data_IF_360634461635
#
_entry.id   IF_360634461635
#
_cell.length_a   1.000
_cell.length_b   1.000
_cell.length_c   1.000
_cell.angle_alpha   90.00
_cell.angle_beta   90.00
_cell.angle_gamma   90.00
#
_symmetry.space_group_name_H-M   'P 1'
#
loop_
_entity.id
_entity.type
_entity.pdbx_description
1 polymer ?
#
# COMPACT_ATOMS: atom_id res chain seq x y z
N UNK A 1 -12.17 8.86 8.56
CA UNK A 1 -10.99 7.78 7.91
C UNK A 1 -11.58 6.79 7.55
N UNK A 2 -11.31 6.14 6.03
CA UNK A 2 -11.31 5.06 5.83
C UNK A 2 -10.41 3.90 6.43
N UNK A 3 -10.75 2.62 6.67
CA UNK A 3 -9.94 1.43 7.12
C UNK A 3 -10.14 0.03 6.23
N UNK A 4 -8.64 -0.42 6.17
CA UNK A 4 -9.07 -1.59 5.28
C UNK A 4 -8.62 -2.27 5.98
N UNK A 5 -8.96 -3.89 5.39
CA UNK A 5 -8.46 -5.15 5.62
C UNK A 5 -8.11 -5.92 4.98
N UNK A 6 -8.06 -7.14 4.95
CA UNK A 6 -7.18 -8.10 3.78
C UNK A 6 -8.35 -9.15 3.87
N UNK A 7 -7.89 -10.05 3.08
CA UNK A 7 -8.40 -11.51 2.79
C UNK A 7 -7.05 -12.37 2.53
N UNK A 8 -7.62 -13.52 2.60
CA UNK A 8 -6.63 -14.80 2.39
C UNK A 8 -6.23 -15.03 1.04
N UNK A 9 -5.09 -15.70 0.77
CA UNK A 9 -5.18 -16.76 -0.40
C UNK A 9 -6.37 -17.68 -1.10
N UNK A 10 -6.75 -18.30 0.31
CA UNK A 10 -7.29 -19.49 0.11
C UNK A 10 -8.83 -19.23 -0.55
N UNK A 11 -8.79 -19.31 -1.92
CA UNK A 11 -9.84 -18.90 -2.77
C UNK A 11 -11.19 -19.20 -2.47
N UNK A 12 -11.02 -20.69 -1.71
CA UNK A 12 -12.54 -21.26 -1.35
C UNK A 12 -13.42 -20.60 -0.13
N UNK A 13 -12.45 -19.75 0.90
CA UNK A 13 -12.39 -19.03 1.75
C UNK A 13 -12.83 -17.49 1.69
N UNK A 14 -12.35 -16.30 0.49
CA UNK A 14 -12.27 -15.32 -0.07
C UNK A 14 -13.52 -14.98 -0.28
N UNK A 15 -14.60 -15.49 -0.74
CA UNK A 15 -16.11 -14.84 -0.65
C UNK A 15 -16.84 -14.84 0.59
N UNK A 16 -16.68 -15.57 1.58
CA UNK A 16 -16.77 -15.51 3.47
C UNK A 16 -16.23 -14.48 3.88
N UNK A 17 -14.74 -14.28 3.99
CA UNK A 17 -14.37 -13.15 4.43
C UNK A 17 -13.86 -12.07 3.66
N UNK A 18 -14.52 -11.86 2.64
CA UNK A 18 -15.03 -10.49 1.96
C UNK A 18 -16.29 -10.10 2.79
N UNK A 19 -17.06 -10.79 2.35
CA UNK A 19 -18.67 -10.35 3.27
C UNK A 19 -18.52 -9.97 4.37
N UNK A 20 -17.36 -10.79 5.31
CA UNK A 20 -17.24 -10.89 6.62
C UNK A 20 -16.51 -8.90 6.80
N UNK A 21 -15.82 -9.00 6.20
CA UNK A 21 -14.88 -7.74 6.19
C UNK A 21 -16.49 -6.71 6.13
N UNK A 22 -16.72 -6.27 5.03
CA UNK A 22 -17.85 -5.46 4.55
C UNK A 22 -19.03 -5.54 5.51
N UNK A 23 -19.09 -6.46 6.46
CA UNK A 23 -20.02 -6.56 7.71
C UNK A 23 -19.63 -5.93 8.74
N UNK A 24 -18.12 -5.64 8.68
CA UNK A 24 -17.66 -5.41 9.89
C UNK A 24 -17.76 -4.06 9.71
N UNK A 25 -17.81 -3.40 8.72
CA UNK A 25 -17.66 -1.97 8.47
C UNK A 25 -16.05 -1.80 7.59
N UNK A 26 -15.43 -2.18 7.13
CA UNK A 26 -14.19 -2.07 6.06
C UNK A 26 -14.48 -1.18 5.53
N UNK A 27 -13.72 -0.15 4.99
CA UNK A 27 -13.71 0.59 3.57
C UNK A 27 -13.35 -0.14 2.44
N UNK A 28 -12.41 -0.82 2.37
CA UNK A 28 -11.83 -1.95 1.38
C UNK A 28 -11.05 -3.00 2.24
N UNK A 29 -10.64 -3.89 1.05
CA UNK A 29 -9.89 -5.45 1.16
C UNK A 29 -8.96 -5.20 0.30
N UNK A 30 -7.73 -5.57 0.69
CA UNK A 30 -6.35 -5.54 0.50
C UNK A 30 -5.83 -6.51 0.18
N UNK A 31 -5.19 -6.88 -0.97
CA UNK A 31 -4.34 -8.29 -1.29
C UNK A 31 -2.83 -7.88 -1.26
N UNK A 32 -2.09 -9.00 -0.88
CA UNK A 32 -0.26 -8.25 -1.31
C UNK A 32 -0.16 -9.18 -2.28
N UNK A 33 1.24 -8.92 -2.84
CA UNK A 33 1.29 -10.35 -3.86
C UNK A 33 2.93 -10.35 -3.07
N UNK A 34 2.63 -11.88 -2.33
CA UNK A 34 3.99 -12.30 -1.46
C UNK A 34 3.92 -14.05 -2.22
N UNK A 35 3.43 -14.90 -1.83
CA UNK A 35 3.51 -15.96 -2.58
C UNK A 35 2.39 -16.46 -3.76
N UNK A 36 1.72 -15.46 -3.34
CA UNK A 36 0.42 -15.81 -4.64
C UNK A 36 0.08 -14.75 -4.84
N UNK A 37 -0.11 -14.43 -6.49
CA UNK A 37 -1.07 -13.80 -7.08
C UNK A 37 -2.14 -12.83 -6.35
N UNK A 38 -2.04 -11.28 -6.27
CA UNK A 38 -2.41 -10.68 -5.44
C UNK A 38 -3.85 -10.52 -6.24
N UNK A 39 -4.58 -10.90 -7.65
CA UNK A 39 -5.03 -10.39 -8.00
C UNK A 39 -6.58 -11.34 -7.99
N UNK A 40 -6.38 -12.52 -8.11
CA UNK A 40 -8.19 -13.53 -8.20
C UNK A 40 -8.07 -13.43 -6.78
N UNK A 41 -7.95 -13.17 -5.38
CA UNK A 41 -8.76 -13.47 -4.49
C UNK A 41 -9.76 -11.60 -4.51
N UNK A 42 -9.16 -11.01 -5.11
CA UNK A 42 -10.17 -9.76 -5.33
C UNK A 42 -10.98 -9.99 -7.19
N UNK A 43 -10.94 -10.93 -7.83
CA UNK A 43 -11.92 -11.40 -8.62
C UNK A 43 -13.59 -12.09 -7.45
N UNK A 44 -12.59 -13.33 -6.79
CA UNK A 44 -13.67 -13.51 -5.44
C UNK A 44 -14.71 -12.32 -4.63
N UNK A 45 -13.70 -11.59 -4.20
CA UNK A 45 -14.38 -10.72 -3.52
C UNK A 45 -15.35 -10.02 -4.12
N UNK A 46 -15.06 -9.33 -5.27
CA UNK A 46 -15.62 -8.85 -6.24
C UNK A 46 -17.11 -9.45 -6.76
N UNK A 47 -17.37 -10.23 -6.51
CA UNK A 47 -18.26 -11.27 -6.56
C UNK A 47 -19.40 -11.30 -5.57
N UNK A 48 -18.70 -10.76 -4.13
CA UNK A 48 -19.49 -11.41 -2.96
C UNK A 48 -19.14 -10.11 -1.92
N UNK A 49 -19.00 -8.80 -2.77
CA UNK A 49 -19.03 -7.42 -1.63
C UNK A 49 -19.67 -6.65 -2.74
N UNK A 50 -20.24 -5.45 -2.37
CA UNK A 50 -21.04 -4.15 -2.92
C UNK A 50 -20.50 -3.36 -2.68
N UNK A 51 -19.48 -2.54 -2.18
CA UNK A 51 -19.57 -1.14 -1.06
C UNK A 51 -18.14 -1.19 -0.73
N UNK A 52 -16.96 -2.15 0.01
CA UNK A 52 -15.61 -2.19 -0.25
C UNK A 52 -14.56 -1.93 -1.38
N UNK A 53 -13.77 -1.17 -0.96
CA UNK A 53 -12.80 -0.79 -2.45
C UNK A 53 -12.22 -2.28 -2.18
N UNK A 54 -11.86 -2.84 -3.62
CA UNK A 54 -10.96 -3.79 -3.42
C UNK A 54 -9.42 -3.33 -4.12
N UNK A 55 -8.29 -3.67 -3.40
CA UNK A 55 -7.04 -2.68 -3.77
C UNK A 55 -5.97 -4.17 -3.79
N UNK A 56 -5.29 -4.01 -4.84
CA UNK A 56 -3.64 -4.89 -4.27
C UNK A 56 -2.82 -3.63 -3.40
N UNK A 57 -2.13 -4.26 -2.53
CA UNK A 57 -1.31 -3.85 -1.62
C UNK A 57 0.11 -4.72 -1.37
N UNK A 58 0.87 -4.35 -2.65
CA UNK A 58 0.82 -4.17 -3.85
C UNK A 58 0.72 -5.37 -4.95
N UNK A 59 0.42 -5.21 -5.87
CA UNK A 59 0.60 -5.48 -7.40
C UNK A 59 2.05 -5.37 -7.84
N UNK A 60 3.44 -6.15 -8.04
CA UNK A 60 4.39 -6.03 -8.30
C UNK A 60 4.62 -5.35 -10.13
N UNK A 61 4.60 -4.22 -10.15
CA UNK A 61 4.79 -3.70 -11.71
C UNK A 61 5.43 -3.75 -12.63
N UNK A 62 7.11 -4.49 -11.91
CA UNK A 62 8.34 -4.90 -12.72
C UNK A 62 8.14 -5.94 -13.32
N UNK A 63 7.49 -6.71 -13.00
CA UNK A 63 7.12 -8.40 -13.12
C UNK A 63 6.17 -8.94 -14.42
N UNK A 64 5.51 -7.36 -14.45
CA UNK A 64 4.66 -7.29 -15.69
C UNK A 64 4.95 -6.25 -16.89
N UNK A 65 4.05 -6.27 -17.57
CA UNK A 65 4.19 -4.65 -18.52
C UNK A 65 2.42 -3.63 -18.38
N UNK A 66 2.80 -2.71 -18.56
CA UNK A 66 1.66 -1.45 -18.88
C UNK A 66 0.52 -2.16 -19.28
N UNK A 67 0.85 -2.94 -20.16
CA UNK A 67 -0.74 -3.33 -21.26
C UNK A 67 -1.01 -4.68 -20.33
N UNK A 68 -0.44 -5.69 -20.01
CA UNK A 68 -0.68 -6.55 -18.95
C UNK A 68 -1.92 -6.00 -17.72
N UNK A 69 -1.15 -4.98 -16.91
CA UNK A 69 -1.78 -4.33 -15.78
C UNK A 69 -2.98 -3.21 -16.42
N UNK A 70 -2.99 -2.93 -17.56
CA UNK A 70 -4.20 -2.21 -18.15
C UNK A 70 -5.39 -3.31 -18.33
N UNK A 71 -5.29 -4.39 -19.01
CA UNK A 71 -6.22 -5.40 -19.31
C UNK A 71 -6.92 -5.95 -17.37
N UNK A 72 -5.97 -6.25 -16.92
CA UNK A 72 -6.83 -6.36 -15.45
C UNK A 72 -6.83 -5.74 -14.98
N UNK A 73 -6.30 -4.22 -14.69
CA UNK A 73 -7.17 -3.22 -13.83
C UNK A 73 -8.52 -2.87 -14.68
N UNK A 74 -8.46 -2.90 -16.06
CA UNK A 74 -9.77 -2.70 -16.10
C UNK A 74 -10.93 -3.83 -16.01
N UNK A 75 -10.88 -5.07 -16.17
CA UNK A 75 -11.61 -6.01 -15.93
C UNK A 75 -11.73 -6.36 -14.71
N UNK A 76 -10.75 -5.76 -13.47
CA UNK A 76 -11.30 -6.05 -12.19
C UNK A 76 -12.22 -4.89 -11.91
N UNK A 77 -11.85 -3.85 -12.69
CA UNK A 77 -12.77 -2.61 -12.13
C UNK A 77 -13.85 -2.55 -12.75
N UNK A 78 -14.25 -3.20 -14.00
CA UNK A 78 -15.36 -3.28 -14.40
C UNK A 78 -16.51 -4.48 -13.80
N UNK A 79 -15.72 -5.76 -13.34
CA UNK A 79 -16.27 -6.55 -12.02
C UNK A 79 -16.63 -6.41 -10.96
N UNK A 80 -15.91 -5.23 -10.60
CA UNK A 80 -16.13 -4.72 -9.10
C UNK A 80 -17.20 -3.22 -9.04
N UNK A 81 -17.12 -3.17 -10.07
CA UNK A 81 -18.50 -2.12 -10.72
C UNK A 81 -17.55 -0.84 -9.95
N UNK A 82 -16.77 -0.44 -10.83
CA UNK A 82 -15.85 0.85 -10.23
C UNK A 82 -15.19 0.88 -9.00
N UNK A 83 -15.14 -0.29 -8.12
CA UNK A 83 -14.38 -0.14 -6.82
C UNK A 83 -12.84 -0.53 -6.54
N UNK A 84 -12.37 -0.97 -7.78
CA UNK A 84 -10.93 -1.22 -8.14
C UNK A 84 -10.07 -0.38 -7.86
N UNK A 85 -8.96 -0.53 -6.70
CA UNK A 85 -8.07 0.36 -6.93
C UNK A 85 -6.53 -0.49 -7.53
N UNK A 86 -5.94 -0.24 -7.98
CA UNK A 86 -4.44 -0.88 -8.67
C UNK A 86 -3.28 -0.09 -7.54
N UNK A 87 -3.30 -0.79 -6.99
CA UNK A 87 -2.15 -0.52 -5.71
C UNK A 87 -0.41 -0.98 -6.51
N UNK A 88 0.31 -0.54 -7.16
CA UNK A 88 1.25 -0.77 -7.19
C UNK A 88 2.93 -0.51 -6.71
N UNK A 89 3.76 -1.30 -6.80
CA UNK A 89 4.76 -1.23 -6.19
C UNK A 89 6.02 -1.88 -7.02
N UNK A 90 7.46 -0.87 -7.18
CA UNK A 90 8.19 -1.36 -7.53
C UNK A 90 8.85 -3.08 -7.44
N UNK A 91 8.66 -2.82 -6.14
CA UNK A 91 9.54 -4.34 -5.34
C UNK A 91 10.78 -3.67 -5.44
N UNK A 92 11.56 -4.48 -4.70
CA UNK A 92 13.46 -4.62 -4.83
C UNK A 92 14.36 -5.35 -5.99
N UNK A 93 15.19 -4.98 -6.44
CA UNK A 93 16.59 -5.69 -7.54
C UNK A 93 16.67 -7.09 -7.16
N UNK A 94 16.66 -7.83 -5.95
CA UNK A 94 16.70 -9.01 -5.93
C UNK A 94 15.78 -9.54 -5.97
N UNK A 95 14.59 -9.34 -5.95
CA UNK A 95 13.31 -9.93 -6.67
C UNK A 95 13.29 -9.62 -7.90
N UNK A 96 13.23 -8.65 -8.27
CA UNK A 96 12.69 -8.73 -9.93
C UNK A 96 14.18 -9.46 -10.85
N UNK A 97 14.92 -9.23 -10.70
CA UNK A 97 15.94 -9.66 -11.27
C UNK A 97 15.91 -11.04 -10.97
N UNK A 98 16.05 -11.63 -9.97
CA UNK A 98 16.34 -13.03 -9.27
C UNK A 98 15.15 -13.84 -9.02
N UNK A 99 14.30 -13.27 -8.63
CA UNK A 99 12.63 -14.11 -8.61
C UNK A 99 11.83 -14.24 -9.77
N UNK A 100 11.47 -12.77 -10.49
CA UNK A 100 10.92 -12.75 -11.69
C UNK A 100 11.40 -12.75 -13.03
N UNK A 101 12.80 -13.09 -13.00
CA UNK A 101 13.66 -12.68 -13.83
C UNK A 101 14.26 -11.87 -14.80
N UNK A 102 13.61 -10.52 -14.45
CA UNK A 102 13.06 -8.92 -15.29
C UNK A 102 14.27 -7.60 -15.25
N UNK A 103 14.50 -7.36 -15.94
CA UNK A 103 15.26 -6.29 -15.91
C UNK A 103 15.06 -5.27 -14.94
N UNK A 104 15.80 -4.69 -14.21
CA UNK A 104 15.95 -3.72 -13.07
C UNK A 104 16.71 -2.57 -13.53
N UNK A 105 16.16 -1.37 -14.02
CA UNK A 105 16.90 -0.09 -14.18
C UNK A 105 15.81 1.35 -13.56
N UNK A 106 16.16 2.44 -13.02
CA UNK A 106 15.72 3.40 -13.05
C UNK A 106 14.61 3.28 -12.08
N UNK A 107 13.87 2.97 -11.05
CA UNK A 107 12.83 2.68 -10.71
C UNK A 107 11.76 3.50 -10.50
N UNK A 108 12.00 4.86 -10.18
CA UNK A 108 11.11 6.34 -9.98
C UNK A 108 10.78 6.33 -11.32
N UNK A 109 11.75 6.65 -12.55
CA UNK A 109 11.64 7.26 -13.63
C UNK A 109 10.68 6.02 -14.53
N UNK A 110 11.04 4.69 -14.17
CA UNK A 110 10.53 4.25 -15.22
C UNK A 110 8.48 3.53 -14.76
N UNK A 111 8.44 3.37 -13.21
CA UNK A 111 7.41 3.82 -12.27
C UNK A 111 6.94 4.55 -13.22
N UNK A 112 6.95 5.97 -13.20
CA UNK A 112 5.92 6.59 -13.78
C UNK A 112 5.56 6.77 -15.23
N UNK A 113 6.66 6.23 -16.37
CA UNK A 113 6.71 5.89 -17.34
C UNK A 113 5.53 4.82 -17.38
N UNK A 114 5.38 3.64 -16.73
CA UNK A 114 4.71 2.45 -16.54
C UNK A 114 3.36 3.11 -16.62
N UNK A 115 3.04 3.88 -15.39
CA UNK A 115 1.39 4.38 -14.93
C UNK A 115 1.32 5.23 -16.21
N UNK A 116 1.78 5.91 -16.89
CA UNK A 116 1.46 7.24 -17.82
C UNK A 116 1.46 6.26 -18.91
N UNK A 117 1.80 5.17 -19.36
CA UNK A 117 1.63 4.23 -20.40
C UNK A 117 0.33 3.31 -19.79
N UNK A 118 0.11 2.52 -19.13
CA UNK A 118 -1.08 2.36 -18.92
C UNK A 118 -2.60 3.26 -18.41
N UNK A 119 -2.13 4.58 -18.56
CA UNK A 119 -3.19 5.60 -18.77
C UNK A 119 -3.40 6.10 -20.56
N UNK A 120 -2.38 5.70 -21.24
CA UNK A 120 -2.62 5.64 -22.21
C UNK A 120 -3.06 5.34 -22.95
N UNK A 121 -3.01 3.36 -22.76
CA UNK A 121 -3.80 2.43 -23.38
C UNK A 121 -5.32 2.66 -22.68
N UNK A 122 -5.40 3.01 -21.12
CA UNK A 122 -7.43 3.03 -21.12
C UNK A 122 -7.68 4.26 -21.75
N UNK A 123 -7.15 5.68 -22.07
CA UNK A 123 -7.35 6.60 -22.83
C UNK A 123 -7.92 6.26 -24.57
N UNK A 124 -6.80 5.57 -24.81
CA UNK A 124 -7.43 4.98 -26.67
C UNK A 124 -8.60 3.99 -26.18
N UNK A 125 -8.77 3.31 -25.05
CA UNK A 125 -9.92 2.51 -24.78
C UNK A 125 -11.25 3.25 -24.57
N UNK A 126 -11.20 4.12 -23.85
CA UNK A 126 -12.20 4.85 -23.36
C UNK A 126 -13.00 6.39 -24.72
N UNK A 127 -11.66 6.58 -25.51
CA UNK A 127 -12.15 7.80 -26.00
C UNK A 127 -12.10 7.46 -27.63
N UNK A 128 -11.56 6.26 -28.08
CA UNK A 128 -11.01 6.34 -29.24
C UNK A 128 -9.43 6.11 -30.35
N UNK A 129 -8.97 7.53 -29.58
CA UNK A 129 -8.01 8.15 -29.62
C UNK A 129 -7.11 6.88 -30.27
N UNK A 130 -6.16 7.35 -31.23
CA UNK A 130 -5.10 6.14 -31.74
C UNK A 130 -3.98 5.92 -30.48
N UNK A 131 -3.80 5.07 -30.04
CA UNK A 131 -2.55 4.41 -28.56
C UNK A 131 -1.17 5.30 -29.63
N UNK A 132 -0.62 5.91 -28.99
CA UNK A 132 0.92 6.77 -29.58
C UNK A 132 1.73 6.81 -28.32
N UNK A 133 1.86 5.99 -27.66
CA UNK A 133 2.80 6.38 -26.14
C UNK A 133 4.20 5.60 -26.71
N UNK A 134 5.01 6.87 -26.83
CA UNK A 134 6.30 6.43 -26.58
C UNK A 134 7.32 6.95 -25.75
N UNK A 135 7.86 6.02 -24.67
CA UNK A 135 8.84 6.93 -24.04
C UNK A 135 10.26 5.58 -23.99
N UNK A 136 10.95 6.37 -22.65
CA UNK A 136 12.23 5.63 -22.88
C UNK A 136 12.57 4.03 -22.62
N UNK A 137 11.71 3.89 -21.54
CA UNK A 137 11.27 2.30 -21.12
C UNK A 137 10.05 1.41 -21.89
N UNK A 138 8.96 2.24 -22.30
CA UNK A 138 8.06 1.43 -23.04
C UNK A 138 7.22 1.96 -24.19
N UNK A 139 6.86 1.39 -24.88
CA UNK A 139 6.21 2.21 -26.49
C UNK A 139 5.14 0.71 -27.06
N UNK A 140 3.82 1.98 -26.42
CA UNK A 140 2.77 1.17 -27.29
C UNK A 140 2.11 2.49 -28.21
N UNK A 141 1.72 1.59 -29.57
CA UNK A 141 1.80 2.02 -30.79
C UNK A 141 0.96 1.48 -31.59
N UNK A 142 0.16 0.57 -30.85
CA UNK A 142 -0.61 -0.64 -31.84
C UNK A 142 -1.73 -0.67 -30.68
N UNK A 143 -3.26 -0.58 -31.30
CA UNK A 143 -4.70 -0.81 -30.88
C UNK A 143 -5.44 -1.22 -32.06
N UNK A 144 -5.89 -2.40 -31.81
CA UNK A 144 -6.93 -2.62 -33.18
C UNK A 144 -8.58 -2.97 -32.50
N UNK A 145 -10.01 -2.83 -33.13
CA UNK A 145 -11.05 -3.16 -32.50
C UNK A 145 -10.68 -4.22 -31.67
N UNK A 146 -10.34 -5.43 -32.07
CA UNK A 146 -10.34 -6.54 -31.78
C UNK A 146 -9.91 -6.81 -30.21
N UNK A 147 -8.99 -5.52 -29.96
CA UNK A 147 -8.68 -5.87 -28.72
C UNK A 147 -8.36 -4.23 -27.76
N UNK A 148 -9.81 -3.61 -28.02
CA UNK A 148 -10.54 -2.81 -27.50
C UNK A 148 -11.77 -3.35 -26.80
N UNK A 149 -11.67 -3.11 -25.32
CA UNK A 149 -12.86 -3.50 -24.22
C UNK A 149 -13.53 -2.71 -24.90
N UNK A 150 -15.02 -3.90 -24.80
CA UNK A 150 -16.39 -3.23 -25.08
C UNK A 150 -17.11 -2.42 -23.87
N UNK A 151 -16.62 -3.02 -22.62
CA UNK A 151 -17.62 -2.57 -21.39
C UNK A 151 -16.46 -1.56 -20.77
N UNK A 152 -16.89 -0.15 -20.83
CA UNK A 152 -16.06 0.83 -20.42
C UNK A 152 -17.12 1.67 -19.42
N UNK A 153 -18.45 1.09 -18.89
CA UNK A 153 -19.16 1.49 -18.41
C UNK A 153 -18.19 2.14 -16.67
N UNK A 154 -17.79 1.90 -16.45
CA UNK A 154 -17.21 2.53 -14.81
C UNK A 154 -15.87 3.04 -15.32
N UNK A 155 -15.12 3.07 -16.09
CA UNK A 155 -13.52 4.09 -16.40
C UNK A 155 -12.77 3.02 -16.13
N UNK A 156 -11.43 3.97 -16.27
CA UNK A 156 -9.74 3.32 -15.97
C UNK A 156 -9.99 3.09 -14.50
N UNK A 157 -9.42 2.25 -13.59
CA UNK A 157 -9.44 2.08 -12.04
C UNK A 157 -8.51 3.42 -11.45
N UNK A 158 -8.70 3.87 -9.84
CA UNK A 158 -7.61 4.24 -9.68
C UNK A 158 -6.47 3.82 -9.45
N UNK A 159 -5.46 4.66 -9.37
CA UNK A 159 -4.21 3.85 -9.60
C UNK A 159 -3.50 4.64 -8.29
N UNK A 160 -2.92 3.85 -7.07
CA UNK A 160 -2.49 3.55 -6.21
C UNK A 160 -0.85 3.51 -6.86
N UNK A 161 0.19 4.08 -5.42
CA UNK A 161 1.69 3.78 -5.82
C UNK A 161 2.45 3.75 -4.74
N UNK A 162 2.77 2.63 -4.29
CA UNK A 162 3.52 2.32 -2.69
C UNK A 162 4.75 2.97 -3.40
N UNK A 163 5.27 3.85 -1.89
CA UNK A 163 6.41 4.81 -2.51
C UNK A 163 7.22 4.75 -0.49
N UNK A 164 8.42 4.95 -0.62
CA UNK A 164 8.99 5.04 0.61
C UNK A 164 10.01 6.28 0.55
N UNK A 165 10.85 6.38 -0.41
CA UNK A 165 12.00 7.26 -0.64
C UNK A 165 11.15 8.63 -1.37
N UNK A 166 11.37 10.00 -1.38
CA UNK A 166 11.23 10.81 -1.67
C UNK A 166 10.99 10.91 -3.22
N UNK A 167 11.94 10.69 -3.98
CA UNK A 167 11.80 10.81 -5.70
C UNK A 167 10.98 9.75 -6.13
N UNK A 168 10.22 8.23 -5.57
CA UNK A 168 9.29 7.70 -5.49
C UNK A 168 7.51 8.20 -5.35
N UNK A 169 7.73 8.81 -4.34
CA UNK A 169 7.27 9.47 -3.27
C UNK A 169 6.53 10.75 -4.33
N UNK A 170 7.21 11.58 -5.38
CA UNK A 170 6.93 12.66 -5.84
C UNK A 170 6.49 11.92 -7.20
N UNK A 171 6.56 10.92 -7.82
CA UNK A 171 6.34 10.28 -8.83
C UNK A 171 4.38 9.75 -7.89
N UNK A 172 4.24 9.32 -7.28
CA UNK A 172 3.14 8.77 -7.05
C UNK A 172 1.96 10.00 -7.29
N UNK A 173 2.77 11.78 -6.59
CA UNK A 173 1.96 12.87 -6.06
C UNK A 173 1.96 13.00 -8.48
N UNK A 174 2.28 12.95 -8.92
CA UNK A 174 2.24 13.00 -10.20
C UNK A 174 1.45 12.21 -11.20
N UNK A 175 1.87 11.19 -10.77
CA UNK A 175 1.17 10.36 -11.89
C UNK A 175 -0.19 9.31 -11.21
N UNK A 176 -0.14 9.23 -9.98
CA UNK A 176 -0.84 8.09 -9.34
C UNK A 176 -2.64 8.62 -8.85
N UNK A 177 -3.38 8.15 -8.16
CA UNK A 177 -4.49 9.05 -7.65
C UNK A 177 -4.49 8.75 -6.15
N UNK A 178 -3.21 7.76 -5.87
CA UNK A 178 -3.25 7.85 -4.09
C UNK A 178 -1.60 7.18 -3.92
N UNK A 179 -1.25 7.19 -2.85
CA UNK A 179 0.11 6.72 -2.20
C UNK A 179 -0.52 6.04 -1.27
N UNK A 180 0.28 4.57 -1.43
CA UNK A 180 0.33 3.71 -0.31
C UNK A 180 1.93 3.52 0.91
N UNK A 181 1.60 4.38 1.57
CA UNK A 181 3.17 4.60 2.62
C UNK A 181 3.54 3.04 3.04
N UNK A 182 4.80 2.79 3.26
CA UNK A 182 5.14 1.61 3.96
C UNK A 182 4.99 2.02 5.64
N UNK A 183 4.32 1.24 6.48
CA UNK A 183 4.17 0.77 7.69
C UNK A 183 5.26 1.46 8.47
N UNK A 184 6.35 1.18 8.10
CA UNK A 184 8.31 1.65 8.79
C UNK A 184 8.36 3.20 8.12
N UNK A 185 7.70 3.94 8.84
CA UNK A 185 7.68 5.59 8.63
C UNK A 185 6.77 5.86 9.97
N UNK A 186 7.52 7.34 10.38
CA UNK A 186 7.21 7.70 11.47
C UNK A 186 6.56 9.43 11.14
N UNK A 187 5.48 9.95 11.96
CA UNK A 187 5.37 11.12 12.00
C UNK A 187 6.04 12.40 11.26
N UNK A 188 7.15 12.52 11.97
CA UNK A 188 7.97 13.39 11.33
C UNK A 188 8.37 13.17 9.88
N UNK A 189 8.74 11.87 9.92
CA UNK A 189 9.50 11.57 8.24
C UNK A 189 7.89 11.77 7.26
N UNK A 190 6.62 11.72 7.47
CA UNK A 190 5.66 11.67 6.82
C UNK A 190 5.37 13.67 7.15
N UNK A 191 5.77 14.45 7.92
CA UNK A 191 5.59 15.40 7.43
C UNK A 191 6.50 16.31 6.98
N UNK A 192 7.79 16.28 7.00
CA UNK A 192 8.99 16.46 6.68
C UNK A 192 9.62 16.48 5.62
N UNK A 193 9.24 15.03 5.17
CA UNK A 193 9.92 14.07 4.01
C UNK A 193 8.86 13.73 2.68
N UNK A 194 7.37 12.79 3.57
CA UNK A 194 6.63 12.79 2.05
C UNK A 194 5.72 13.46 1.63
N UNK A 195 4.80 14.23 2.57
CA UNK A 195 3.96 15.67 2.08
C UNK A 195 4.85 16.61 1.26
N UNK A 196 6.02 16.73 1.12
CA UNK A 196 6.77 18.02 0.40
C UNK A 196 7.24 16.96 -0.63
N UNK A 197 7.15 15.69 -0.77
CA UNK A 197 7.85 15.15 -2.17
C UNK A 197 6.33 14.77 -2.65
N UNK A 198 5.11 14.88 -2.54
CA UNK A 198 3.68 14.49 -2.94
C UNK A 198 3.43 16.22 -3.41
N UNK A 199 3.88 16.80 -2.65
CA UNK A 199 3.53 18.33 -3.32
C UNK A 199 4.58 18.82 -4.19
N UNK A 200 5.45 18.46 -4.57
CA UNK A 200 6.03 18.61 -5.69
C UNK A 200 5.55 17.73 -6.82
N UNK A 201 5.49 16.55 -6.86
CA UNK A 201 4.44 15.85 -7.22
C UNK A 201 2.88 16.51 -8.10
N UNK A 202 2.44 16.73 -6.87
CA UNK A 202 1.10 17.40 -7.30
C UNK A 202 1.72 19.08 -8.39
N UNK A 203 2.42 20.05 -8.02
CA UNK A 203 2.41 20.93 -8.73
C UNK A 203 3.07 20.92 -10.31
N UNK A 204 3.58 19.53 -10.94
CA UNK A 204 4.22 19.32 -11.84
C UNK A 204 2.54 18.87 -12.48
N UNK A 205 1.91 17.34 -11.98
CA UNK A 205 0.20 17.34 -12.76
C UNK A 205 -0.56 18.45 -12.64
N UNK A 206 -0.77 19.41 -11.74
CA UNK A 206 -1.71 20.69 -11.53
C UNK A 206 -2.55 19.91 -10.60
N UNK A 207 -2.33 18.25 -9.91
CA UNK A 207 -3.09 18.06 -9.43
C UNK A 207 -3.45 18.55 -7.75
N UNK A 208 -4.42 18.23 -6.92
CA UNK A 208 -4.74 19.21 -5.48
C UNK A 208 -4.73 17.58 -4.78
N UNK A 209 -4.58 18.10 -3.40
CA UNK A 209 -4.46 17.14 -2.04
C UNK A 209 -5.92 16.40 -2.22
N UNK A 210 -6.92 17.25 -2.26
CA UNK A 210 -8.60 16.72 -2.26
C UNK A 210 -8.68 16.19 -3.10
N UNK A 211 -7.85 15.65 -4.32
CA UNK A 211 -8.14 14.41 -5.57
C UNK A 211 -7.10 13.51 -5.29
N UNK A 212 -6.23 13.02 -4.12
CA UNK A 212 -5.35 12.50 -4.04
C UNK A 212 -5.48 11.27 -2.32
N UNK A 213 -5.54 10.02 -2.46
CA UNK A 213 -5.50 9.28 -1.53
C UNK A 213 -4.31 9.13 -0.35
N UNK A 214 -4.28 9.22 0.67
CA UNK A 214 -2.91 9.01 1.14
C UNK A 214 -3.50 7.46 1.96
N UNK A 215 -2.69 6.43 1.74
CA UNK A 215 -2.96 4.99 2.80
C UNK A 215 -2.17 4.68 3.56
N UNK A 216 -2.24 4.75 4.75
CA UNK A 216 -0.97 4.92 5.66
C UNK A 216 -1.54 3.83 6.61
N UNK A 217 -0.95 2.55 6.30
CA UNK A 217 -0.48 1.51 7.35
C UNK A 217 0.24 1.74 9.22
N UNK A 218 -0.74 2.18 10.24
CA UNK A 218 -0.20 2.41 11.21
C UNK A 218 0.22 1.07 11.59
N UNK A 219 1.48 1.14 12.63
CA UNK A 219 1.71 -0.32 13.45
C UNK A 219 0.96 0.25 14.98
N UNK A 220 0.12 -0.62 15.31
CA UNK A 220 -0.36 -1.15 16.41
C UNK A 220 -0.59 -2.20 17.18
N UNK A 221 0.24 -1.49 18.77
CA UNK A 221 0.61 -2.25 19.46
C UNK A 221 -0.90 -2.42 20.50
N UNK A 222 -1.58 -3.47 20.80
CA UNK A 222 -2.26 -3.37 21.42
C UNK A 222 -2.48 -4.61 22.03
N UNK A 223 -3.53 -4.72 23.65
CA UNK A 223 -3.72 -5.98 23.57
C UNK A 223 -4.86 -5.66 25.00
N UNK A 224 -5.65 -6.92 25.48
CA UNK A 224 -7.06 -6.67 26.26
C UNK A 224 -6.36 -7.15 27.55
N UNK A 225 -5.27 -7.47 27.99
CA UNK A 225 -4.53 -7.37 28.95
C UNK A 225 -3.10 -7.18 28.94
N UNK A 226 -2.79 -7.08 30.12
CA UNK A 226 -0.79 -6.86 30.30
C UNK A 226 -0.02 -8.10 29.68
N UNK A 227 -0.47 -9.18 29.61
CA UNK A 227 0.31 -10.21 28.95
C UNK A 227 0.29 -10.09 27.72
N UNK A 228 -1.11 -9.55 26.72
CA UNK A 228 -1.50 -9.85 25.34
C UNK A 228 -0.64 -8.22 24.97
N UNK A 229 -0.47 -7.33 25.64
CA UNK A 229 -0.13 -6.05 25.20
C UNK A 229 2.07 -6.26 25.04
N UNK A 230 1.98 -7.05 26.34
CA UNK A 230 3.54 -7.30 26.35
C UNK A 230 4.10 -8.32 25.51
N UNK A 231 3.26 -9.03 25.12
CA UNK A 231 3.23 -9.82 23.78
C UNK A 231 3.47 -8.98 22.21
N UNK A 232 2.32 -8.18 22.12
CA UNK A 232 2.63 -7.36 21.03
C UNK A 232 3.40 -6.32 21.03
N UNK A 233 3.87 -6.04 22.01
CA UNK A 233 5.17 -5.12 22.23
C UNK A 233 6.46 -5.83 21.87
N UNK A 234 6.51 -6.93 21.90
CA UNK A 234 7.69 -7.91 21.74
C UNK A 234 7.46 -7.75 20.19
N UNK A 235 6.57 -8.05 19.31
CA UNK A 235 6.62 -8.26 17.87
C UNK A 235 6.67 -6.98 17.33
N UNK A 236 6.14 -6.00 17.65
CA UNK A 236 6.14 -4.38 17.55
C UNK A 236 7.58 -4.47 17.10
N UNK A 237 8.48 -4.46 17.97
CA UNK A 237 9.92 -4.33 18.70
C UNK A 237 10.78 -5.46 17.31
N UNK A 238 10.20 -6.27 17.27
CA UNK A 238 10.78 -7.42 16.49
C UNK A 238 10.65 -6.85 14.89
N UNK A 239 9.51 -6.57 14.48
CA UNK A 239 8.88 -5.86 13.10
C UNK A 239 9.40 -4.85 13.12
N UNK A 240 9.31 -3.62 13.53
CA UNK A 240 10.21 -2.76 13.69
C UNK A 240 12.24 -2.92 13.30
N UNK A 241 12.65 -3.69 14.28
CA UNK A 241 14.03 -4.01 14.09
C UNK A 241 14.29 -4.40 12.34
N UNK A 242 13.10 -5.43 12.02
CA UNK A 242 13.23 -5.99 10.79
C UNK A 242 13.04 -5.40 9.87
N UNK A 243 12.14 -4.16 9.34
CA UNK A 243 12.15 -3.34 9.05
C UNK A 243 13.53 -2.29 8.86
N UNK A 244 13.49 -2.11 9.76
CA UNK A 244 14.86 -0.73 10.34
C UNK A 244 16.47 -1.11 9.52
N UNK A 245 16.45 -2.59 9.39
CA UNK A 245 17.72 -3.44 9.09
C UNK A 245 17.41 -3.59 7.45
N UNK A 246 16.91 -2.82 6.50
CA UNK A 246 17.00 -2.52 5.19
C UNK A 246 17.27 -1.55 5.13
N UNK A 247 18.67 -1.02 4.12
CA UNK A 247 19.48 -0.02 3.98
C UNK A 247 18.45 1.58 2.93
N UNK A 248 17.53 1.02 2.45
CA UNK A 248 16.74 1.87 1.49
C UNK A 248 15.87 2.77 3.14
N UNK A 249 15.55 2.13 4.25
CA UNK A 249 14.82 2.77 5.34
C UNK A 249 15.81 3.29 6.23
N UNK A 250 16.80 3.40 6.17
CA UNK A 250 17.77 4.18 6.62
C UNK A 250 17.46 6.14 7.13
N UNK A 251 16.98 6.40 5.92
CA UNK A 251 15.95 8.23 5.97
C UNK A 251 15.25 7.84 7.34
N UNK A 252 14.14 6.93 7.37
CA UNK A 252 13.11 7.14 8.69
C UNK A 252 14.05 7.04 9.41
N UNK A 253 14.91 6.16 9.89
CA UNK A 253 15.79 6.22 11.61
C UNK A 253 16.54 7.42 11.25
N UNK A 254 17.47 8.02 10.33
CA UNK A 254 17.42 9.08 10.60
C UNK A 254 16.54 10.55 11.18
N UNK A 255 15.85 10.00 10.48
CA UNK A 255 14.22 11.59 11.22
C UNK A 255 14.25 11.32 12.38
N UNK A 256 14.45 10.64 13.56
CA UNK A 256 14.28 10.18 14.75
C UNK A 256 15.28 10.39 15.56
N UNK A 257 17.26 10.95 14.70
CA UNK A 257 17.87 10.68 15.35
C UNK A 257 18.69 9.11 16.20
N UNK A 258 18.39 8.19 14.86
CA UNK A 258 18.96 6.91 15.31
C UNK A 258 19.56 5.88 13.78
N UNK A 259 19.84 6.97 13.01
CA UNK A 259 20.02 6.52 11.89
C UNK A 259 21.35 5.30 12.07
N UNK A 260 22.38 5.26 13.10
CA UNK A 260 23.37 4.66 12.87
C UNK A 260 22.74 2.76 13.43
N UNK A 261 21.45 2.49 13.74
CA UNK A 261 20.75 1.40 14.02
C UNK A 261 20.64 0.53 13.09
N UNK A 262 20.49 1.74 11.96
CA UNK A 262 20.34 0.99 10.71
C UNK A 262 21.62 -0.06 10.36
N UNK A 263 22.91 0.16 10.44
CA UNK A 263 24.05 -0.52 9.83
C UNK A 263 24.43 -2.04 10.87
N UNK A 264 23.98 -1.51 12.66
CA UNK A 264 23.88 -2.71 13.14
C UNK A 264 22.79 -4.12 13.24
N UNK A 265 21.39 -3.14 12.87
CA UNK A 265 20.38 -4.16 12.63
C UNK A 265 20.23 -4.86 11.39
N UNK A 266 21.03 -4.14 10.02
CA UNK A 266 21.70 -4.77 8.90
C UNK A 266 22.37 -6.11 9.38
N UNK A 267 23.70 -5.88 10.25
CA UNK A 267 24.62 -6.81 10.22
C UNK A 267 23.97 -7.68 10.78
N UNK A 268 23.27 -7.98 11.88
CA UNK A 268 22.68 -8.72 12.68
C UNK A 268 21.59 -9.54 11.86
N UNK A 269 20.93 -8.66 10.93
CA UNK A 269 19.80 -9.36 9.57
C UNK A 269 20.86 -10.53 9.07
N UNK A 270 22.04 -10.60 8.52
CA UNK A 270 22.76 -11.21 8.00
C UNK A 270 23.20 -12.25 8.72
N UNK A 271 23.71 -11.88 10.15
CA UNK A 271 23.72 -13.49 10.70
C UNK A 271 22.48 -13.92 11.83
N UNK A 272 21.32 -14.21 10.96
CA UNK A 272 20.29 -14.66 11.24
C UNK A 272 19.81 -14.82 12.68
N UNK A 273 20.04 -13.36 13.69
CA UNK A 273 19.55 -12.47 14.68
C UNK A 273 18.77 -12.19 15.28
N UNK A 274 17.77 -12.42 14.60
CA UNK A 274 16.31 -11.97 14.27
C UNK A 274 15.43 -11.74 15.43
N UNK A 275 16.04 -12.49 16.64
CA UNK A 275 15.09 -11.59 18.24
C UNK A 275 16.12 -11.12 18.57
N UNK A 276 17.26 -11.46 19.28
CA UNK A 276 17.66 -9.86 19.20
C UNK A 276 17.84 -8.53 19.08
N UNK A 277 17.53 -8.76 18.03
CA UNK A 277 17.17 -6.54 17.15
C UNK A 277 16.01 -6.33 17.46
N UNK A 278 15.23 -7.15 17.76
CA UNK A 278 14.33 -6.16 18.48
C UNK A 278 14.20 -5.66 19.56
N UNK A 279 15.60 -6.44 20.78
CA UNK A 279 16.00 -5.78 22.10
C UNK A 279 16.90 -4.54 21.40
N UNK A 280 17.33 -4.36 20.66
CA UNK A 280 17.72 -2.90 20.13
C UNK A 280 16.41 -1.75 20.24
N UNK A 281 15.43 -2.39 20.10
CA UNK A 281 14.80 -1.03 19.81
C UNK A 281 13.77 -0.53 20.97
N UNK A 282 13.96 0.50 21.55
CA UNK A 282 13.52 1.16 22.81
C UNK A 282 12.27 1.18 22.85
N UNK A 283 11.76 1.38 23.58
CA UNK A 283 10.22 2.22 24.17
C UNK A 283 10.57 3.45 23.16
N UNK A 284 11.25 4.48 23.48
CA UNK A 284 11.14 5.49 22.77
C UNK A 284 11.07 5.47 21.36
N UNK A 285 11.61 4.68 20.35
CA UNK A 285 11.83 4.28 19.50
C UNK A 285 10.90 3.75 18.90
N UNK A 286 9.79 2.66 19.59
CA UNK A 286 9.01 2.50 18.91
C UNK A 286 7.96 3.04 19.10
N UNK A 287 7.70 3.75 19.97
CA UNK A 287 6.76 4.83 19.71
C UNK A 287 6.84 5.95 19.05
N UNK A 288 7.72 6.34 18.30
CA UNK A 288 7.77 7.11 17.01
C UNK A 288 7.21 6.46 15.99
N UNK A 289 7.06 4.95 16.31
CA UNK A 289 6.41 4.19 15.00
C UNK A 289 5.19 3.84 15.43
N UNK A 290 5.03 3.40 15.86
CA UNK A 290 3.31 2.42 16.75
C UNK A 290 2.34 3.58 17.73
N UNK A 291 1.42 3.36 17.79
CA UNK A 291 0.43 3.80 18.81
C UNK A 291 0.20 2.33 19.30
N UNK A 292 0.05 2.76 21.13
CA UNK A 292 -0.04 1.89 21.58
C UNK A 292 -0.68 2.04 23.10
N UNK A 293 -1.35 0.87 23.60
CA UNK A 293 -2.29 0.94 24.57
C UNK A 293 -3.45 -0.21 24.33
N UNK A 294 -4.52 -0.01 25.75
CA UNK A 294 -5.57 -0.69 25.49
C UNK A 294 -6.38 -0.30 24.23
N UNK A 295 -7.23 -1.53 23.68
CA UNK A 295 -8.32 -1.46 22.24
C UNK A 295 -8.83 -0.11 22.15
N UNK A 296 -9.88 0.40 23.32
CA UNK A 296 -10.30 1.66 23.24
C UNK A 296 -9.64 2.55 23.04
N UNK A 297 -8.92 2.95 23.28
CA UNK A 297 -7.62 4.14 23.18
C UNK A 297 -6.98 4.27 21.49
N UNK A 298 -6.92 3.21 20.93
CA UNK A 298 -6.36 3.14 19.64
C UNK A 298 -6.83 3.80 18.59
N UNK A 299 -8.31 4.25 18.54
CA UNK A 299 -8.45 4.81 17.25
C UNK A 299 -8.45 6.36 17.49
N UNK A 300 -8.36 7.00 18.89
CA UNK A 300 -8.29 8.23 19.22
C UNK A 300 -6.67 9.10 19.20
N UNK A 301 -5.69 8.13 19.21
CA UNK A 301 -4.72 7.90 19.08
C UNK A 301 -3.84 8.02 17.58
N UNK A 302 -4.39 7.24 16.72
CA UNK A 302 -4.49 7.25 15.35
C UNK A 302 -5.00 8.19 15.04
N UNK A 303 -6.12 8.95 15.35
CA UNK A 303 -6.69 10.31 14.42
C UNK A 303 -6.14 11.19 15.26
N UNK A 304 -6.03 11.98 16.11
CA UNK A 304 -4.97 12.60 16.65
C UNK A 304 -3.53 13.05 16.35
N UNK A 305 -3.03 11.71 15.59
CA UNK A 305 -1.35 11.66 15.58
C UNK A 305 -1.54 11.88 13.76
N UNK A 306 -2.83 10.75 13.00
CA UNK A 306 -2.12 10.83 11.80
C UNK A 306 -3.77 11.32 10.61
N UNK A 307 -4.69 11.73 11.22
CA UNK A 307 -5.71 12.13 11.11
C UNK A 307 -5.67 13.18 10.40
N UNK A 308 -4.75 14.25 9.90
CA UNK A 308 -4.77 15.16 8.90
C UNK A 308 -3.60 14.74 7.83
N UNK A 309 -2.96 13.67 7.97
CA UNK A 309 -1.86 13.22 7.31
C UNK A 309 -2.29 12.49 6.25
N UNK A 310 -3.46 11.34 6.88
CA UNK A 310 -4.00 10.11 6.13
C UNK A 310 -5.34 10.13 6.23
N UNK A 311 -5.96 9.68 4.94
CA UNK A 311 -7.29 9.39 4.17
C UNK A 311 -7.40 8.11 4.65
N UNK A 312 -6.36 7.21 4.59
CA UNK A 312 -6.69 5.63 5.02
C UNK A 312 -5.58 5.10 5.47
N UNK A 313 -6.14 3.96 6.55
CA UNK A 313 -5.02 3.03 7.54
C UNK A 313 -5.66 1.48 7.54
N UNK A 314 -4.68 1.05 7.31
CA UNK A 314 -5.31 -0.93 7.85
C UNK A 314 -4.64 -0.97 9.02
N UNK A 315 -5.27 -1.41 10.31
CA UNK A 315 -4.78 -2.05 11.42
C UNK A 315 -5.01 -3.25 11.25
N UNK A 316 -3.85 -4.01 11.97
CA UNK A 316 -3.75 -5.60 12.19
C UNK A 316 -4.27 -5.91 13.31
N UNK A 317 -5.68 -5.44 12.98
CA UNK A 317 -6.67 -6.18 14.51
C UNK A 317 -6.69 -7.44 14.62
N UNK A 318 -6.13 -8.19 13.76
CA UNK A 318 -6.93 -9.83 13.60
C UNK A 318 -6.70 -10.38 14.71
N UNK A 319 -5.70 -10.17 15.87
CA UNK A 319 -5.62 -11.27 16.81
C UNK A 319 -7.16 -10.36 18.22
N UNK A 320 -7.55 -9.35 17.86
CA UNK A 320 -8.93 -8.57 18.79
C UNK A 320 -9.85 -9.74 18.56
N UNK A 321 -10.72 -9.75 19.70
CA UNK A 321 -12.27 -10.62 19.05
C UNK A 321 -13.19 -9.47 18.60
N UNK A 322 -14.12 -10.25 17.49
CA UNK A 322 -15.19 -9.56 16.49
C UNK A 322 -15.35 -8.13 16.91
N UNK A 323 -16.00 -7.89 18.36
CA UNK A 323 -16.94 -7.02 18.69
C UNK A 323 -15.73 -5.95 18.80
N UNK A 324 -14.49 -6.44 18.81
CA UNK A 324 -14.01 -4.94 19.59
C UNK A 324 -12.65 -4.54 18.14
N UNK A 325 -12.91 -5.37 17.37
CA UNK A 325 -12.38 -5.13 15.70
C UNK A 325 -13.57 -4.10 15.08
N UNK A 326 -15.04 -4.28 15.13
CA UNK A 326 -15.90 -3.60 14.87
C UNK A 326 -16.37 -2.87 15.25
N UNK A 327 -15.90 -2.09 16.92
CA UNK A 327 -15.66 -1.10 17.28
C UNK A 327 -14.70 0.37 17.60
N UNK A 328 -13.60 -0.52 17.15
CA UNK A 328 -12.60 0.49 16.82
C UNK A 328 -12.68 0.84 15.29
N UNK A 329 -13.06 -0.01 14.12
CA UNK A 329 -13.00 -0.05 12.36
C UNK A 329 -14.44 1.42 12.33
N UNK A 330 -15.62 1.31 13.46
CA UNK A 330 -16.60 1.78 13.72
C UNK A 330 -15.88 3.60 14.05
N UNK A 331 -14.92 3.75 15.14
CA UNK A 331 -14.57 4.94 15.45
C UNK A 331 -13.45 5.59 14.65
N UNK A 332 -13.09 4.80 13.73
CA UNK A 332 -12.15 5.25 12.94
C UNK A 332 -12.72 5.87 11.63
N UNK A 333 -14.01 5.13 11.59
CA UNK A 333 -14.71 5.36 10.06
C UNK A 333 -15.53 6.63 10.17
N UNK A 334 -16.26 7.13 11.54
CA UNK A 334 -17.18 7.60 11.78
C UNK A 334 -16.82 9.04 12.27
N UNK A 335 -15.11 9.32 12.14
CA UNK A 335 -14.34 10.40 12.55
C UNK A 335 -14.14 10.77 11.36
#
# INVERSE_FOLDING_TARGET
MKVDGGVGFDLSKVGDEAREAEEMGYSGIATAETSHDPFFPLVVAAQHTKKVDLMTSIAVAFSRTPMTLANIGHDLNAASEGRFVLGLGSQIRAHITKRFSMPWSHPADRMREFILAMRAVWNTWYTGEPLAFTGKFYTHTLMTPFFTPTNNEFGAPRVFLAAVGPRMTEVAGEVADGVIIHAFTTEKYLRETTLPALERGFAKSGRKREDFEISYPVFVNTGQNEEELAAATVATKRQIAFYGSTPAYKPVLESIDVGELQGELNAMSKQGRWEEMGELITDDIMSAFAVSGEPSTIPGQILSRYGDLADRTSAAYAHLPKDDRKALIQALTSA
#
